data_IF_183266624440
#
_entry.id   IF_183266624440
#
_cell.length_a   1.000
_cell.length_b   1.000
_cell.length_c   1.000
_cell.angle_alpha   90.00
_cell.angle_beta   90.00
_cell.angle_gamma   90.00
#
_symmetry.space_group_name_H-M   'P 1'
#
loop_
_entity.id
_entity.type
_entity.pdbx_description
1 polymer ?
#
# COMPACT_ATOMS: atom_id res chain seq x y z
N UNK A 1 3.35 -22.46 -11.78
CA UNK A 1 4.47 -21.48 -12.17
C UNK A 1 3.24 -21.03 -13.73
N UNK A 2 3.05 -20.08 -14.32
CA UNK A 2 2.12 -19.59 -15.44
C UNK A 2 2.47 -20.07 -16.72
N UNK A 3 3.64 -20.64 -17.27
CA UNK A 3 3.79 -21.46 -18.45
C UNK A 3 4.20 -20.27 -19.44
N UNK A 4 4.39 -19.05 -19.35
CA UNK A 4 4.98 -18.48 -20.30
C UNK A 4 5.22 -16.86 -19.69
N UNK A 5 5.48 -15.99 -20.02
CA UNK A 5 5.96 -14.38 -19.91
C UNK A 5 4.62 -13.59 -19.45
N UNK A 6 4.32 -12.91 -18.44
CA UNK A 6 3.25 -11.95 -18.25
C UNK A 6 3.56 -10.51 -17.45
N UNK A 7 2.77 -9.97 -17.56
CA UNK A 7 2.84 -8.53 -16.24
C UNK A 7 1.99 -8.56 -15.55
N UNK A 8 2.52 -9.28 -13.93
CA UNK A 8 1.93 -8.99 -12.54
C UNK A 8 1.05 -7.86 -12.31
N UNK A 9 1.99 -6.43 -12.74
CA UNK A 9 1.17 -5.55 -12.56
C UNK A 9 0.35 -5.20 -13.25
N UNK A 10 -0.33 -5.94 -14.76
CA UNK A 10 -1.20 -6.09 -15.30
C UNK A 10 -2.83 -6.64 -14.96
N UNK A 11 -3.65 -5.80 -14.38
CA UNK A 11 -5.06 -6.40 -13.81
C UNK A 11 -5.45 -6.85 -15.20
N UNK A 12 -5.30 -7.06 -15.98
CA UNK A 12 -6.13 -7.76 -17.51
C UNK A 12 -5.59 -8.67 -17.27
N UNK A 13 -4.26 -8.79 -17.89
CA UNK A 13 -3.11 -10.12 -17.84
C UNK A 13 -3.46 -11.24 -16.58
N UNK A 14 -3.27 -10.46 -15.79
CA UNK A 14 -3.21 -11.37 -14.54
C UNK A 14 -4.92 -12.06 -14.77
N UNK A 15 -5.84 -11.44 -14.54
CA UNK A 15 -7.11 -11.51 -14.99
C UNK A 15 -7.17 -12.75 -15.90
N UNK A 16 -6.83 -12.94 -17.01
CA UNK A 16 -6.91 -13.77 -18.29
C UNK A 16 -5.98 -15.03 -17.82
N UNK A 17 -4.89 -14.73 -17.32
CA UNK A 17 -3.90 -15.85 -16.30
C UNK A 17 -5.00 -16.72 -15.54
N UNK A 18 -5.35 -15.91 -14.15
CA UNK A 18 -5.74 -16.50 -12.98
C UNK A 18 -6.93 -17.50 -13.83
N UNK A 19 -8.21 -16.69 -14.05
CA UNK A 19 -9.31 -16.80 -14.63
C UNK A 19 -9.69 -18.15 -15.69
N UNK A 20 -9.22 -17.44 -16.77
CA UNK A 20 -8.99 -18.11 -18.27
C UNK A 20 -8.24 -19.28 -18.31
N UNK A 21 -7.11 -19.71 -17.57
CA UNK A 21 -5.99 -20.34 -17.84
C UNK A 21 -6.32 -21.20 -17.51
N UNK A 22 -5.65 -20.66 -16.40
CA UNK A 22 -5.34 -21.33 -15.15
C UNK A 22 -7.18 -22.13 -14.54
N UNK A 23 -8.03 -21.04 -14.78
CA UNK A 23 -9.21 -22.04 -14.55
C UNK A 23 -9.41 -21.73 -12.91
N UNK A 24 -9.67 -20.71 -12.26
CA UNK A 24 -9.84 -20.49 -11.34
C UNK A 24 -10.96 -19.79 -10.68
N UNK A 25 -11.07 -19.77 -10.18
CA UNK A 25 -13.09 -19.27 -9.96
C UNK A 25 -13.23 -17.94 -8.95
N UNK A 26 -13.32 -16.79 -9.78
CA UNK A 26 -12.98 -15.47 -9.40
C UNK A 26 -14.16 -15.33 -7.97
N UNK A 27 -13.73 -14.49 -6.75
CA UNK A 27 -15.24 -14.50 -5.91
C UNK A 27 -15.34 -13.05 -5.85
N UNK A 28 -14.68 -12.27 -6.65
CA UNK A 28 -15.14 -10.61 -6.90
C UNK A 28 -15.29 -10.27 -8.08
N UNK A 29 -16.24 -9.36 -8.59
CA UNK A 29 -16.17 -8.77 -9.81
C UNK A 29 -16.21 -7.17 -9.40
N UNK A 30 -15.83 -6.51 -10.28
CA UNK A 30 -15.62 -5.14 -10.90
C UNK A 30 -16.64 -4.23 -12.25
N UNK A 31 -16.62 -3.00 -11.68
CA UNK A 31 -17.35 -2.64 -12.83
C UNK A 31 -16.62 -3.27 -13.62
N UNK A 32 -15.14 -3.12 -14.01
CA UNK A 32 -14.56 -3.75 -15.11
C UNK A 32 -13.67 -5.10 -15.58
N UNK A 33 -14.48 -5.53 -14.47
CA UNK A 33 -14.49 -7.25 -14.83
C UNK A 33 -14.43 -8.16 -13.43
N UNK A 34 -13.33 -9.34 -13.74
CA UNK A 34 -12.90 -9.96 -13.02
C UNK A 34 -12.10 -9.54 -11.63
N UNK A 35 -12.24 -9.32 -10.68
CA UNK A 35 -11.30 -8.66 -9.67
C UNK A 35 -10.06 -9.89 -9.60
N UNK A 36 -8.77 -8.56 -9.32
CA UNK A 36 -7.34 -9.31 -9.11
C UNK A 36 -6.73 -9.00 -8.19
N UNK A 37 -8.04 -8.10 -6.73
CA UNK A 37 -7.44 -7.24 -5.85
C UNK A 37 -7.37 -8.31 -4.69
N UNK A 38 -6.38 -7.39 -3.63
CA UNK A 38 -6.03 -8.45 -2.74
C UNK A 38 -6.83 -9.31 -1.77
N UNK A 39 -7.88 -8.66 -1.63
CA UNK A 39 -9.12 -9.87 -1.19
C UNK A 39 -9.38 -10.38 -1.53
N UNK A 40 -9.60 -10.69 -3.22
CA UNK A 40 -9.92 -11.72 -4.73
C UNK A 40 -9.00 -13.00 -4.48
N UNK A 41 -7.65 -12.51 -4.30
CA UNK A 41 -6.26 -13.52 -4.10
C UNK A 41 -6.21 -14.26 -2.97
N UNK A 42 -6.25 -13.45 -2.01
CA UNK A 42 -6.56 -14.36 -0.69
C UNK A 42 -7.41 -15.58 -0.58
N UNK A 43 -8.73 -15.52 -0.95
CA UNK A 43 -9.38 -16.57 -1.31
C UNK A 43 -9.00 -17.52 -2.24
N UNK A 44 -7.61 -17.19 -2.92
CA UNK A 44 -7.34 -18.41 -4.03
C UNK A 44 -6.46 -18.85 -3.74
N UNK A 45 -5.80 -18.12 -2.11
CA UNK A 45 -4.33 -18.48 -2.04
C UNK A 45 -3.84 -20.06 -1.92
N UNK A 46 -4.43 -20.58 -1.49
CA UNK A 46 -4.58 -22.19 -1.83
C UNK A 46 -4.88 -23.10 -3.18
N UNK A 47 -5.35 -22.25 -3.68
CA UNK A 47 -6.30 -22.95 -4.93
C UNK A 47 -4.87 -23.05 -6.07
N UNK A 48 -4.08 -22.06 -6.35
CA UNK A 48 -2.43 -22.21 -7.13
C UNK A 48 -1.60 -21.85 -6.78
N UNK A 49 -0.26 -22.32 -6.42
CA UNK A 49 1.00 -21.45 -5.98
C UNK A 49 1.26 -20.22 -6.61
N UNK A 50 0.63 -20.00 -8.00
CA UNK A 50 0.77 -18.79 -8.23
C UNK A 50 0.72 -17.27 -7.47
N UNK A 51 -0.61 -17.39 -6.69
CA UNK A 51 -1.36 -16.83 -6.16
C UNK A 51 -0.41 -15.89 -5.10
N UNK A 52 -0.21 -16.61 -4.24
CA UNK A 52 0.76 -16.12 -2.95
C UNK A 52 2.28 -15.70 -3.89
N UNK A 53 2.92 -15.88 -4.49
CA UNK A 53 3.89 -15.12 -5.60
C UNK A 53 3.54 -13.95 -6.24
N UNK A 54 2.34 -14.02 -6.48
CA UNK A 54 1.67 -12.59 -6.91
C UNK A 54 1.60 -11.40 -6.26
N UNK A 55 0.88 -11.93 -4.46
CA UNK A 55 0.64 -11.04 -3.18
C UNK A 55 1.93 -10.37 -3.11
N UNK A 56 3.00 -11.73 -2.64
CA UNK A 56 4.32 -11.36 -2.59
C UNK A 56 4.84 -10.22 -3.50
N UNK A 57 5.15 -10.41 -4.40
CA UNK A 57 5.09 -9.48 -5.88
C UNK A 57 4.74 -8.16 -5.60
N UNK A 58 3.33 -7.84 -5.46
CA UNK A 58 2.34 -6.50 -5.17
C UNK A 58 3.16 -6.19 -4.40
N UNK A 59 3.41 -6.55 -2.92
CA UNK A 59 3.91 -6.00 -1.69
C UNK A 59 4.95 -5.34 -1.91
N UNK A 60 6.19 -6.24 -2.75
CA UNK A 60 7.46 -5.94 -2.76
C UNK A 60 7.63 -4.71 -3.76
N UNK A 61 6.87 -4.71 -5.21
CA UNK A 61 6.74 -3.62 -6.04
C UNK A 61 6.07 -2.45 -5.57
N UNK A 62 5.18 -2.72 -4.89
CA UNK A 62 4.55 -1.59 -3.89
C UNK A 62 5.48 -0.86 -3.40
N UNK A 63 6.40 -1.04 -2.37
CA UNK A 63 7.46 -0.91 -1.18
C UNK A 63 8.29 -0.16 -2.04
N UNK A 64 8.91 -0.86 -3.21
CA UNK A 64 9.87 -0.75 -4.03
C UNK A 64 9.45 0.60 -5.14
N UNK A 65 8.19 0.67 -5.43
CA UNK A 65 7.93 2.05 -6.50
C UNK A 65 7.88 3.27 -5.76
N UNK A 66 6.60 3.19 -5.05
CA UNK A 66 5.98 3.90 -4.76
C UNK A 66 7.33 4.73 -2.79
N UNK A 67 7.87 3.71 -2.60
CA UNK A 67 8.19 4.56 -1.80
C UNK A 67 10.23 4.46 -1.66
N UNK A 68 10.52 3.18 -1.87
CA UNK A 68 12.17 3.37 -2.36
C UNK A 68 12.87 3.80 -3.11
N UNK A 69 11.83 3.85 -3.84
CA UNK A 69 12.52 4.73 -5.63
C UNK A 69 11.96 5.67 -5.50
N UNK A 70 10.86 6.31 -5.25
CA UNK A 70 9.82 7.40 -5.13
C UNK A 70 10.24 8.60 -4.23
N UNK A 71 10.12 8.18 -2.83
CA UNK A 71 10.69 9.22 -1.65
C UNK A 71 11.81 9.72 -2.14
N UNK A 72 13.57 9.40 -2.18
CA UNK A 72 14.44 10.02 -2.15
C UNK A 72 14.34 11.07 -3.54
N UNK A 73 13.74 10.71 -4.70
CA UNK A 73 13.93 11.87 -5.71
C UNK A 73 12.75 12.73 -5.21
N UNK A 74 11.43 12.79 -3.79
CA UNK A 74 11.10 13.92 -3.27
C UNK A 74 12.03 14.43 -2.65
N UNK A 75 13.01 14.53 -2.15
CA UNK A 75 13.87 15.08 -1.10
C UNK A 75 14.44 16.46 -1.50
N UNK A 76 13.85 17.42 -1.17
CA UNK A 76 14.60 19.07 -0.89
C UNK A 76 15.72 19.00 -0.90
N UNK A 77 16.14 19.65 -1.86
CA UNK A 77 18.27 19.78 -2.41
C UNK A 77 18.50 21.04 -1.05
N UNK A 78 17.63 21.67 -0.77
CA UNK A 78 17.82 22.86 -0.14
C UNK A 78 18.11 22.47 1.52
N UNK A 79 17.19 21.69 1.82
CA UNK A 79 17.15 21.39 3.59
C UNK A 79 17.27 19.96 3.75
N UNK A 80 17.37 18.98 2.94
CA UNK A 80 16.98 17.56 3.17
C UNK A 80 16.33 16.75 3.41
N UNK A 81 15.03 17.45 3.17
CA UNK A 81 13.54 17.20 3.92
C UNK A 81 12.68 16.54 2.58
N UNK A 82 11.77 15.87 2.89
CA UNK A 82 10.33 15.35 2.42
C UNK A 82 9.34 16.45 3.09
N UNK A 83 8.84 17.60 1.99
CA UNK A 83 7.57 18.04 2.43
C UNK A 83 6.29 17.74 1.68
N UNK A 84 5.69 17.53 2.43
CA UNK A 84 4.09 16.87 2.31
C UNK A 84 3.08 17.97 2.51
N UNK A 85 1.82 18.22 1.48
CA UNK A 85 1.13 18.90 1.46
C UNK A 85 -0.30 18.23 2.53
N UNK A 86 -0.59 18.58 3.09
CA UNK A 86 -2.25 18.43 3.77
C UNK A 86 -3.28 19.36 3.49
N UNK A 87 -4.16 18.10 2.66
CA UNK A 87 -5.05 18.90 2.58
C UNK A 87 -6.55 19.06 3.14
N UNK A 88 -7.07 20.13 3.59
CA UNK A 88 -7.69 20.12 4.97
C UNK A 88 -9.50 19.71 4.01
N UNK A 89 -9.81 20.22 3.24
CA UNK A 89 -10.86 20.31 2.28
C UNK A 89 -11.68 19.02 1.72
N UNK A 90 -10.83 18.14 1.72
CA UNK A 90 -10.73 16.89 0.21
C UNK A 90 -11.99 15.81 1.19
N UNK A 91 -11.56 15.55 2.21
CA UNK A 91 -12.34 14.30 2.55
C UNK A 91 -14.05 15.15 3.15
N UNK A 92 -14.52 14.00 2.15
CA UNK A 92 -16.28 14.40 2.64
C UNK A 92 -16.50 14.11 4.74
N UNK A 93 -15.78 13.63 5.27
CA UNK A 93 -15.74 13.35 6.56
C UNK A 93 -14.91 14.28 7.70
N UNK A 94 -14.56 15.37 6.80
CA UNK A 94 -13.43 16.26 7.51
C UNK A 94 -12.21 15.86 7.99
N UNK A 95 -11.68 14.15 7.73
CA UNK A 95 -10.32 14.26 7.37
C UNK A 95 -9.31 15.03 6.85
N UNK A 96 -7.82 15.12 6.99
CA UNK A 96 -7.14 15.54 6.36
C UNK A 96 -6.47 14.52 5.54
N UNK A 97 -6.19 15.08 4.09
CA UNK A 97 -5.53 14.47 3.60
C UNK A 97 -3.95 14.35 2.89
N UNK A 98 -3.55 13.43 2.39
CA UNK A 98 -1.92 14.11 2.41
C UNK A 98 -1.51 13.73 0.92
N UNK A 99 -0.66 14.81 -0.03
CA UNK A 99 0.29 14.72 -0.88
C UNK A 99 1.10 15.21 -0.98
N UNK A 100 2.13 14.21 -2.34
CA UNK A 100 3.02 14.73 -2.76
C UNK A 100 3.97 14.95 -1.71
N UNK A 101 4.61 13.91 -1.37
CA UNK A 101 4.05 12.39 -0.69
C UNK A 101 2.99 12.78 0.23
N UNK A 102 2.24 11.49 0.04
CA UNK A 102 1.07 10.45 0.94
C UNK A 102 2.02 10.42 2.32
N UNK A 103 2.32 10.87 3.42
CA UNK A 103 3.07 10.66 4.13
C UNK A 103 2.05 9.88 5.31
N UNK A 104 0.55 10.13 5.24
CA UNK A 104 0.04 9.13 6.52
C UNK A 104 -0.20 7.69 6.09
N UNK A 105 0.41 7.28 4.81
CA UNK A 105 0.44 5.90 3.99
C UNK A 105 1.93 5.22 4.27
N UNK A 106 2.62 5.61 5.04
CA UNK A 106 3.73 4.79 5.56
C UNK A 106 3.65 3.04 6.14
N UNK A 107 3.96 2.55 5.16
CA UNK A 107 3.63 1.12 5.82
C UNK A 107 4.52 0.87 7.52
N UNK A 108 3.72 -0.04 8.17
CA UNK A 108 4.15 -0.56 9.65
C UNK A 108 4.02 -1.74 10.07
N UNK A 109 3.08 -2.50 9.24
CA UNK A 109 2.65 -3.62 9.39
C UNK A 109 3.59 -4.94 9.22
N UNK A 110 4.06 -4.79 7.94
CA UNK A 110 5.83 -5.81 7.87
C UNK A 110 6.62 -5.19 7.90
N UNK A 111 7.62 -6.34 8.09
CA UNK A 111 8.80 -6.00 8.56
C UNK A 111 9.80 -4.99 7.73
N UNK A 112 9.66 -5.46 6.21
CA UNK A 112 10.23 -4.19 5.09
C UNK A 112 9.26 -3.26 5.12
N UNK A 113 7.72 -3.23 5.58
CA UNK A 113 7.24 -1.71 5.88
C UNK A 113 7.95 -1.03 7.24
N UNK A 114 8.43 -1.79 7.98
CA UNK A 114 8.94 -0.90 9.36
C UNK A 114 10.23 -0.49 9.05
N UNK A 115 11.44 -1.41 7.85
CA UNK A 115 12.17 -0.66 7.77
C UNK A 115 12.31 0.60 6.56
N UNK A 116 11.55 0.66 5.89
CA UNK A 116 11.06 1.80 5.49
C UNK A 116 10.60 3.09 6.51
N UNK A 117 10.12 2.89 7.22
CA UNK A 117 9.39 3.75 8.35
C UNK A 117 10.99 3.91 8.74
N UNK A 118 11.77 3.42 9.75
CA UNK A 118 12.89 3.66 10.12
C UNK A 118 13.79 4.47 9.18
N UNK A 119 13.92 4.81 7.77
CA UNK A 119 14.58 5.92 7.19
C UNK A 119 14.10 7.27 7.77
N UNK A 120 12.82 7.45 8.18
CA UNK A 120 12.73 9.11 8.65
C UNK A 120 13.31 9.24 9.89
N UNK A 121 14.41 9.93 10.04
CA UNK A 121 15.12 10.43 11.08
C UNK A 121 14.88 11.81 11.57
N UNK A 122 15.00 12.08 12.74
CA UNK A 122 15.19 13.21 13.39
C UNK A 122 15.74 14.49 12.31
N UNK A 123 15.65 15.71 12.44
CA UNK A 123 16.03 16.77 11.95
C UNK A 123 17.42 16.81 12.02
N UNK A 124 17.79 16.33 13.72
CA UNK A 124 18.94 17.04 14.65
C UNK A 124 19.45 16.07 15.12
N UNK A 125 20.60 15.81 15.16
CA UNK A 125 21.11 14.54 16.08
C UNK A 125 20.66 14.54 17.07
N UNK A 126 20.49 15.39 18.15
CA UNK A 126 20.13 15.10 19.42
C UNK A 126 18.80 15.05 20.00
N UNK A 127 17.87 14.77 18.85
CA UNK A 127 16.69 14.92 18.52
C UNK A 127 15.93 13.72 18.67
N UNK A 128 14.47 13.39 19.22
CA UNK A 128 13.81 12.24 18.74
C UNK A 128 12.94 12.71 18.18
N UNK A 129 12.05 11.55 17.60
CA UNK A 129 10.49 11.59 17.19
C UNK A 129 9.84 11.07 17.72
N UNK A 130 8.44 12.06 18.15
CA UNK A 130 7.56 11.29 19.37
C UNK A 130 6.23 11.22 18.19
N UNK A 131 5.89 9.60 18.85
CA UNK A 131 4.63 9.59 17.79
C UNK A 131 3.47 9.09 19.08
N UNK A 132 2.62 9.64 19.46
CA UNK A 132 1.00 9.28 19.84
C UNK A 132 -0.08 9.21 19.35
N UNK A 133 -0.75 7.98 19.42
CA UNK A 133 -1.74 7.39 18.83
C UNK A 133 -2.81 7.80 19.81
N UNK A 134 -4.40 7.92 19.34
CA UNK A 134 -5.66 7.71 20.32
C UNK A 134 -6.01 6.58 20.66
N UNK A 135 -6.03 5.75 21.97
CA UNK A 135 -6.02 4.08 21.51
C UNK A 135 -7.67 4.03 21.46
N UNK A 136 -7.96 3.45 20.47
CA UNK A 136 -9.59 3.48 19.99
C UNK A 136 -10.25 4.16 20.28
N UNK A 137 -10.27 5.56 19.58
CA UNK A 137 -10.43 6.89 19.20
C UNK A 137 -12.47 6.39 18.99
N UNK A 138 -12.13 5.70 17.78
CA UNK A 138 -13.65 5.74 16.68
C UNK A 138 -14.55 5.27 17.88
N UNK A 139 -14.29 4.03 18.27
CA UNK A 139 -14.86 3.20 19.07
C UNK A 139 -15.60 4.15 20.39
N UNK A 140 -14.47 5.06 21.27
CA UNK A 140 -14.64 5.70 22.40
C UNK A 140 -15.79 6.61 21.98
N UNK A 141 -15.61 7.61 20.86
CA UNK A 141 -17.01 8.57 19.89
C UNK A 141 -17.87 7.87 19.76
N UNK A 142 -17.81 6.80 19.60
CA UNK A 142 -18.99 6.03 19.10
C UNK A 142 -19.71 5.44 20.24
N UNK A 143 -19.04 5.29 21.21
CA UNK A 143 -19.72 5.03 23.37
C UNK A 143 -19.98 6.46 23.40
N UNK A 144 -19.83 7.27 23.19
CA UNK A 144 -20.42 8.99 23.54
C UNK A 144 -21.55 9.56 23.13
N UNK A 145 -21.30 8.82 22.20
CA UNK A 145 -22.97 9.80 20.96
C UNK A 145 -24.37 8.89 21.14
#
# INVERSE_FOLDING_TARGET
MAGHQFSPGSPPQLSALLYDELGLKSSRRTKTGRSTDAQALEGLREAHPIVPLVLEWRQLSKLKSTYIDALPELVDAQDGRIHTSFNQAVAATGRLSSSDPNLQNIPVRTELGRRIRAAFVPGHQDWLLVSADYSQIELRVLAHL
#
